data_IF_843685439700
#
_entry.id   IF_843685439700
#
_cell.length_a   1.000
_cell.length_b   1.000
_cell.length_c   1.000
_cell.angle_alpha   90.00
_cell.angle_beta   90.00
_cell.angle_gamma   90.00
#
_symmetry.space_group_name_H-M   'P 1'
#
loop_
_entity.id
_entity.type
_entity.pdbx_description
1 polymer ?
2 non-polymer ?
3 water ?
#
# COMPACT_ATOMS: atom_id res chain seq x y z
N UNK A 27 -3.22 8.58 2.72
CA UNK A 27 -4.06 8.24 3.86
C UNK A 27 -3.69 6.90 4.49
N UNK A 28 -2.61 6.29 3.98
CA UNK A 28 -2.09 5.00 4.46
C UNK A 28 -1.38 5.16 5.79
N UNK A 29 -0.96 6.39 6.08
CA UNK A 29 -0.28 6.73 7.33
C UNK A 29 -1.35 7.02 8.39
N UNK A 30 -2.53 6.41 8.25
CA UNK A 30 -3.60 6.58 9.23
C UNK A 30 -3.26 5.61 10.34
N UNK A 31 -3.70 5.89 11.57
CA UNK A 31 -3.42 5.01 12.70
C UNK A 31 -3.63 3.52 12.47
N UNK A 32 -4.90 3.14 12.36
CA UNK A 32 -5.29 1.75 12.15
C UNK A 32 -4.46 1.05 11.05
N UNK A 33 -4.30 1.75 9.92
CA UNK A 33 -3.56 1.21 8.80
C UNK A 33 -2.13 0.94 9.21
N UNK A 34 -1.47 2.03 9.58
CA UNK A 34 -0.07 2.00 10.01
C UNK A 34 0.19 0.92 11.05
N UNK A 35 -0.62 0.89 12.11
CA UNK A 35 -0.42 -0.11 13.15
C UNK A 35 -0.50 -1.51 12.56
N UNK A 36 -1.40 -1.70 11.62
CA UNK A 36 -1.53 -2.99 10.99
C UNK A 36 -0.26 -3.26 10.17
N UNK A 37 0.17 -2.25 9.41
CA UNK A 37 1.35 -2.41 8.58
C UNK A 37 2.57 -2.85 9.39
N UNK A 38 2.76 -2.18 10.54
CA UNK A 38 3.90 -2.51 11.40
C UNK A 38 3.73 -3.93 11.92
N UNK A 39 2.50 -4.30 12.22
CA UNK A 39 2.20 -5.62 12.74
C UNK A 39 2.65 -6.69 11.79
N UNK A 40 2.38 -6.47 10.51
CA UNK A 40 2.72 -7.44 9.50
C UNK A 40 4.15 -7.33 9.04
N UNK A 41 4.73 -6.15 9.24
CA UNK A 41 6.10 -5.89 8.81
C UNK A 41 7.10 -6.48 9.79
N UNK A 42 6.64 -6.74 10.99
CA UNK A 42 7.51 -7.31 12.02
C UNK A 42 8.11 -8.64 11.58
N UNK A 43 9.42 -8.74 11.59
CA UNK A 43 10.06 -10.00 11.18
C UNK A 43 10.06 -11.03 12.30
N UNK A 44 10.18 -12.33 11.95
CA UNK A 44 10.18 -13.38 12.97
C UNK A 44 11.52 -13.44 13.68
N UNK A 45 11.49 -13.74 14.98
CA UNK A 45 12.72 -13.80 15.76
C UNK A 45 13.71 -14.73 15.12
N UNK A 46 14.97 -14.32 15.11
CA UNK A 46 16.03 -15.14 14.54
C UNK A 46 16.38 -16.22 15.55
N UNK A 47 16.77 -17.40 15.05
CA UNK A 47 17.14 -18.51 15.91
C UNK A 47 18.64 -18.75 15.83
N UNK A 48 19.24 -19.26 16.92
CA UNK A 48 20.68 -19.49 16.95
C UNK A 48 21.11 -20.37 18.12
N UNK A 49 21.61 -21.58 17.81
CA UNK A 49 22.09 -22.51 18.83
C UNK A 49 23.22 -21.85 19.63
N UNK A 50 23.30 -22.16 20.93
CA UNK A 50 24.32 -21.57 21.82
C UNK A 50 25.57 -22.42 21.99
N UNK A 56 35.43 -18.36 27.80
CA UNK A 56 34.48 -18.33 26.65
C UNK A 56 34.10 -16.88 26.37
N UNK A 57 35.07 -15.96 26.54
CA UNK A 57 34.86 -14.54 26.33
C UNK A 57 34.55 -14.22 24.87
N UNK A 58 35.41 -14.68 23.98
CA UNK A 58 35.24 -14.44 22.56
C UNK A 58 34.06 -15.23 22.00
N UNK A 59 33.98 -16.49 22.41
CA UNK A 59 32.92 -17.38 21.92
C UNK A 59 31.53 -16.79 22.02
N UNK A 60 31.34 -15.86 22.94
CA UNK A 60 30.02 -15.26 23.07
C UNK A 60 29.85 -14.19 22.02
N UNK A 61 30.86 -13.32 21.92
CA UNK A 61 30.84 -12.24 20.95
C UNK A 61 30.54 -12.79 19.57
N UNK A 62 30.93 -14.05 19.40
CA UNK A 62 30.73 -14.76 18.18
C UNK A 62 29.24 -14.88 17.96
N UNK A 63 28.58 -15.57 18.88
CA UNK A 63 27.14 -15.82 18.78
C UNK A 63 26.30 -14.55 18.69
N UNK A 64 26.72 -13.53 19.43
CA UNK A 64 25.99 -12.29 19.42
C UNK A 64 26.17 -11.58 18.08
N UNK A 65 27.43 -11.41 17.67
CA UNK A 65 27.74 -10.76 16.40
C UNK A 65 26.98 -11.48 15.28
N UNK A 66 27.01 -12.80 15.34
CA UNK A 66 26.32 -13.63 14.37
C UNK A 66 24.81 -13.32 14.35
N UNK A 67 24.23 -13.13 15.52
CA UNK A 67 22.81 -12.81 15.63
C UNK A 67 22.57 -11.39 15.16
N UNK A 68 23.38 -10.48 15.67
CA UNK A 68 23.29 -9.08 15.31
C UNK A 68 23.20 -8.90 13.81
N UNK A 69 24.13 -9.54 13.09
CA UNK A 69 24.17 -9.46 11.63
C UNK A 69 22.83 -9.94 11.06
N UNK A 70 22.38 -11.08 11.57
CA UNK A 70 21.13 -11.71 11.15
C UNK A 70 19.90 -10.85 11.45
N UNK A 71 19.99 -9.99 12.45
CA UNK A 71 18.88 -9.11 12.80
C UNK A 71 18.94 -7.79 12.03
N UNK A 72 20.15 -7.29 11.79
CA UNK A 72 20.31 -6.05 11.05
C UNK A 72 19.71 -6.17 9.65
N UNK A 73 19.86 -7.34 9.02
CA UNK A 73 19.31 -7.58 7.68
C UNK A 73 17.79 -7.40 7.75
N UNK A 74 17.18 -8.10 8.70
CA UNK A 74 15.74 -8.02 8.92
C UNK A 74 15.32 -6.60 9.18
N UNK A 75 16.15 -5.89 9.92
CA UNK A 75 15.87 -4.51 10.27
C UNK A 75 15.69 -3.64 9.04
N UNK A 76 16.56 -3.83 8.06
CA UNK A 76 16.47 -3.06 6.84
C UNK A 76 15.20 -3.38 6.06
N UNK A 77 14.79 -4.65 6.03
CA UNK A 77 13.57 -5.04 5.35
C UNK A 77 12.43 -4.37 6.09
N UNK A 78 12.49 -4.46 7.41
CA UNK A 78 11.50 -3.86 8.27
C UNK A 78 11.35 -2.37 7.96
N UNK A 79 12.47 -1.66 7.94
CA UNK A 79 12.47 -0.24 7.64
C UNK A 79 11.82 0.01 6.31
N UNK A 80 12.26 -0.73 5.30
CA UNK A 80 11.73 -0.60 3.94
C UNK A 80 10.21 -0.74 3.89
N UNK A 81 9.67 -1.68 4.65
CA UNK A 81 8.24 -1.90 4.69
C UNK A 81 7.46 -0.82 5.42
N UNK A 82 8.14 0.17 5.97
CA UNK A 82 7.44 1.27 6.65
C UNK A 82 7.02 2.31 5.60
N UNK A 83 5.75 2.72 5.65
CA UNK A 83 5.18 3.70 4.71
C UNK A 83 5.97 4.96 4.53
N UNK A 84 6.53 5.12 3.35
CA UNK A 84 7.28 6.32 3.04
C UNK A 84 8.79 6.27 3.17
N UNK A 85 9.29 5.32 3.96
CA UNK A 85 10.72 5.21 4.17
C UNK A 85 11.53 5.17 2.88
N UNK A 86 11.22 4.23 1.99
CA UNK A 86 11.97 4.12 0.72
C UNK A 86 11.76 5.30 -0.22
N UNK A 87 10.80 6.17 0.11
CA UNK A 87 10.53 7.36 -0.68
C UNK A 87 11.38 8.54 -0.17
N UNK A 88 12.05 8.37 0.98
CA UNK A 88 12.91 9.42 1.53
C UNK A 88 14.19 9.38 0.74
N UNK A 89 15.00 10.43 0.81
CA UNK A 89 16.26 10.43 0.08
C UNK A 89 17.16 9.29 0.54
N UNK A 90 17.97 8.78 -0.35
CA UNK A 90 18.86 7.67 -0.01
C UNK A 90 19.74 8.07 1.19
N UNK A 91 20.13 9.34 1.24
CA UNK A 91 20.95 9.85 2.32
C UNK A 91 20.22 9.59 3.63
N UNK A 92 18.98 10.08 3.71
CA UNK A 92 18.18 9.91 4.90
C UNK A 92 17.99 8.47 5.29
N UNK A 93 17.91 7.58 4.30
CA UNK A 93 17.72 6.18 4.63
C UNK A 93 18.92 5.65 5.36
N UNK A 94 20.09 5.89 4.81
CA UNK A 94 21.33 5.43 5.40
C UNK A 94 21.59 6.05 6.76
N UNK A 95 21.40 7.35 6.84
CA UNK A 95 21.61 8.09 8.05
C UNK A 95 20.69 7.58 9.17
N UNK A 96 19.44 7.37 8.83
CA UNK A 96 18.51 6.92 9.83
C UNK A 96 18.85 5.55 10.37
N UNK A 97 19.21 4.66 9.45
CA UNK A 97 19.51 3.31 9.85
C UNK A 97 20.84 3.24 10.55
N UNK A 98 21.79 4.05 10.09
CA UNK A 98 23.10 4.04 10.73
C UNK A 98 22.98 4.55 12.15
N UNK A 99 22.12 5.53 12.35
CA UNK A 99 21.96 6.12 13.67
C UNK A 99 21.03 5.42 14.64
N UNK A 100 20.42 4.31 14.28
CA UNK A 100 19.48 3.68 15.21
C UNK A 100 19.59 2.19 15.41
N UNK A 101 20.49 1.54 14.69
CA UNK A 101 20.57 0.10 14.81
C UNK A 101 20.80 -0.41 16.25
N UNK A 102 21.68 0.24 17.00
CA UNK A 102 21.98 -0.15 18.38
C UNK A 102 20.71 -0.11 19.21
N UNK A 103 20.07 1.05 19.19
CA UNK A 103 18.85 1.25 19.92
C UNK A 103 17.75 0.29 19.50
N UNK A 104 17.60 0.05 18.20
CA UNK A 104 16.54 -0.84 17.72
C UNK A 104 16.87 -2.27 18.16
N UNK A 105 18.14 -2.65 18.15
CA UNK A 105 18.49 -4.00 18.59
C UNK A 105 18.16 -4.11 20.07
N UNK A 106 18.52 -3.08 20.83
CA UNK A 106 18.24 -3.10 22.25
C UNK A 106 16.74 -3.22 22.55
N UNK A 107 15.92 -2.39 21.91
CA UNK A 107 14.47 -2.46 22.10
C UNK A 107 13.96 -3.87 21.83
N UNK A 108 14.47 -4.49 20.77
CA UNK A 108 14.03 -5.83 20.43
C UNK A 108 14.45 -6.87 21.45
N UNK A 109 15.61 -6.66 22.06
CA UNK A 109 16.10 -7.59 23.06
C UNK A 109 15.12 -7.55 24.20
N UNK A 110 14.94 -6.36 24.76
CA UNK A 110 14.04 -6.17 25.89
C UNK A 110 12.65 -6.75 25.71
N UNK A 111 12.06 -6.57 24.55
CA UNK A 111 10.72 -7.09 24.34
C UNK A 111 10.63 -8.62 24.44
N UNK A 112 11.65 -9.31 23.93
CA UNK A 112 11.71 -10.76 23.98
C UNK A 112 11.91 -11.21 25.43
N UNK A 113 12.71 -10.44 26.15
CA UNK A 113 13.02 -10.74 27.52
C UNK A 113 12.22 -9.91 28.51
N UNK A 114 11.05 -9.45 28.12
CA UNK A 114 10.24 -8.62 29.00
C UNK A 114 9.62 -9.48 30.10
N UNK A 115 9.11 -10.65 29.73
CA UNK A 115 8.47 -11.55 30.69
C UNK A 115 9.41 -12.54 31.38
N UNK A 116 10.71 -12.40 31.20
CA UNK A 116 11.64 -13.34 31.81
C UNK A 116 12.71 -12.63 32.63
N UNK A 117 12.30 -12.08 33.78
CA UNK A 117 13.18 -11.34 34.69
C UNK A 117 14.59 -11.85 34.84
N UNK A 118 15.50 -10.92 35.09
CA UNK A 118 16.90 -11.23 35.28
C UNK A 118 17.59 -11.85 34.07
N UNK A 119 16.82 -12.10 33.02
CA UNK A 119 17.34 -12.73 31.79
C UNK A 119 17.22 -11.84 30.54
N UNK A 120 18.16 -12.01 29.59
CA UNK A 120 18.14 -11.28 28.31
C UNK A 120 18.02 -12.32 27.23
N UNK A 121 16.83 -12.48 26.68
CA UNK A 121 16.58 -13.47 25.64
C UNK A 121 17.01 -13.03 24.23
N UNK A 122 18.30 -13.18 23.93
CA UNK A 122 18.80 -12.81 22.62
C UNK A 122 18.14 -13.68 21.58
N UNK A 123 17.91 -14.94 21.92
CA UNK A 123 17.25 -15.90 21.03
C UNK A 123 16.70 -17.04 21.87
N UNK A 124 15.71 -17.78 21.36
CA UNK A 124 15.13 -18.89 22.13
C UNK A 124 16.19 -19.76 22.77
N UNK A 125 17.21 -20.10 22.00
CA UNK A 125 18.30 -20.92 22.54
C UNK A 125 19.17 -20.04 23.42
N UNK A 126 19.86 -19.08 22.82
CA UNK A 126 20.74 -18.18 23.55
C UNK A 126 20.02 -17.21 24.50
N UNK A 127 20.21 -17.45 25.80
CA UNK A 127 19.63 -16.65 26.89
C UNK A 127 20.75 -16.35 27.88
N UNK A 128 20.66 -15.24 28.57
CA UNK A 128 21.71 -14.90 29.52
C UNK A 128 21.17 -14.50 30.88
N UNK A 129 22.03 -14.66 31.89
CA UNK A 129 21.73 -14.32 33.27
C UNK A 129 22.56 -13.09 33.63
N UNK A 130 22.08 -12.34 34.62
CA UNK A 130 22.77 -11.14 35.07
C UNK A 130 24.25 -11.42 35.26
N UNK A 131 24.59 -12.38 36.13
CA UNK A 131 25.99 -12.75 36.39
C UNK A 131 26.73 -13.10 35.10
N UNK A 132 26.06 -13.82 34.20
CA UNK A 132 26.65 -14.22 32.92
C UNK A 132 27.21 -13.06 32.12
N UNK A 133 26.66 -11.87 32.37
CA UNK A 133 27.11 -10.70 31.66
C UNK A 133 28.53 -10.29 31.98
N UNK A 134 29.01 -10.71 33.15
CA UNK A 134 30.36 -10.38 33.58
C UNK A 134 31.42 -10.88 32.61
N UNK A 135 31.01 -11.75 31.69
CA UNK A 135 31.91 -12.34 30.70
C UNK A 135 32.57 -11.34 29.74
N UNK A 136 31.75 -10.58 29.01
CA UNK A 136 32.25 -9.58 28.07
C UNK A 136 32.74 -8.34 28.80
N UNK A 137 33.84 -7.77 28.32
CA UNK A 137 34.44 -6.58 28.92
C UNK A 137 33.43 -5.46 29.18
N UNK A 138 33.13 -5.25 30.46
CA UNK A 138 32.21 -4.20 30.87
C UNK A 138 30.89 -4.11 30.14
N UNK A 139 30.53 -5.16 29.42
CA UNK A 139 29.28 -5.16 28.69
C UNK A 139 28.19 -5.17 29.77
N UNK A 140 28.63 -5.49 30.99
CA UNK A 140 27.76 -5.54 32.16
C UNK A 140 26.89 -4.28 32.31
N UNK A 141 27.51 -3.10 32.27
CA UNK A 141 26.76 -1.84 32.43
C UNK A 141 25.61 -1.81 31.46
N UNK A 142 25.89 -2.19 30.24
CA UNK A 142 24.84 -2.19 29.26
C UNK A 142 23.77 -3.17 29.73
N UNK A 143 24.21 -4.37 30.14
CA UNK A 143 23.29 -5.39 30.61
C UNK A 143 22.43 -4.90 31.76
N UNK A 144 23.07 -4.21 32.70
CA UNK A 144 22.37 -3.70 33.86
C UNK A 144 21.26 -2.79 33.35
N UNK A 145 21.65 -1.69 32.73
CA UNK A 145 20.73 -0.70 32.19
C UNK A 145 19.60 -1.35 31.45
N UNK A 146 19.92 -2.38 30.68
CA UNK A 146 18.90 -3.05 29.90
C UNK A 146 17.94 -3.81 30.79
N UNK A 147 18.48 -4.74 31.58
CA UNK A 147 17.67 -5.55 32.49
C UNK A 147 16.74 -4.64 33.27
N UNK A 148 17.29 -3.52 33.73
CA UNK A 148 16.54 -2.55 34.51
C UNK A 148 15.36 -2.02 33.70
N UNK A 149 15.66 -1.31 32.63
CA UNK A 149 14.63 -0.72 31.79
C UNK A 149 13.61 -1.75 31.34
N UNK A 150 14.06 -2.97 31.10
CA UNK A 150 13.13 -4.02 30.67
C UNK A 150 12.09 -4.13 31.76
N UNK A 151 12.55 -4.11 33.00
CA UNK A 151 11.65 -4.20 34.15
C UNK A 151 10.63 -3.07 34.13
N UNK A 152 11.11 -1.84 34.02
CA UNK A 152 10.22 -0.68 33.98
C UNK A 152 9.16 -0.85 32.90
N UNK A 153 9.55 -1.36 31.73
CA UNK A 153 8.55 -1.58 30.69
C UNK A 153 7.56 -2.64 31.12
N UNK A 154 8.06 -3.69 31.77
CA UNK A 154 7.21 -4.77 32.26
C UNK A 154 6.17 -4.17 33.21
N UNK A 155 6.65 -3.36 34.16
CA UNK A 155 5.77 -2.71 35.12
C UNK A 155 4.75 -1.88 34.35
N UNK A 156 5.22 -1.04 33.43
CA UNK A 156 4.32 -0.20 32.63
C UNK A 156 3.36 -1.04 31.81
N UNK A 157 3.54 -2.36 31.86
CA UNK A 157 2.73 -3.31 31.10
C UNK A 157 2.63 -2.88 29.64
N UNK A 158 3.80 -2.76 29.01
CA UNK A 158 3.90 -2.35 27.62
C UNK A 158 3.18 -3.30 26.71
N UNK A 159 2.28 -2.76 25.90
CA UNK A 159 1.52 -3.54 24.95
C UNK A 159 2.33 -3.78 23.69
N UNK A 160 2.00 -4.85 22.98
CA UNK A 160 2.68 -5.20 21.76
C UNK A 160 2.58 -4.10 20.71
N UNK A 161 1.39 -3.55 20.51
CA UNK A 161 1.21 -2.48 19.53
C UNK A 161 1.91 -1.21 19.95
N UNK A 162 1.99 -0.98 21.26
CA UNK A 162 2.68 0.20 21.77
C UNK A 162 4.15 0.06 21.39
N UNK A 163 4.65 -1.15 21.59
CA UNK A 163 6.03 -1.51 21.29
C UNK A 163 6.34 -1.23 19.84
N UNK A 164 5.48 -1.71 18.95
CA UNK A 164 5.71 -1.51 17.54
C UNK A 164 5.76 -0.04 17.13
N UNK A 165 4.91 0.81 17.69
CA UNK A 165 4.95 2.20 17.30
C UNK A 165 6.22 2.84 17.79
N UNK A 166 6.52 2.59 19.06
CA UNK A 166 7.71 3.12 19.71
C UNK A 166 8.96 2.74 18.93
N UNK A 167 8.97 1.54 18.36
CA UNK A 167 10.13 1.08 17.62
C UNK A 167 10.35 1.90 16.37
N UNK A 168 9.27 2.13 15.65
CA UNK A 168 9.34 2.89 14.41
C UNK A 168 9.72 4.32 14.72
N UNK A 169 9.30 4.81 15.87
CA UNK A 169 9.65 6.17 16.27
C UNK A 169 11.16 6.25 16.34
N UNK A 170 11.78 5.31 17.05
CA UNK A 170 13.22 5.29 17.20
C UNK A 170 13.93 5.30 15.87
N UNK A 171 13.45 4.49 14.93
CA UNK A 171 14.04 4.44 13.59
C UNK A 171 14.01 5.81 12.92
N UNK A 172 12.86 6.47 12.99
CA UNK A 172 12.69 7.77 12.37
C UNK A 172 13.21 8.98 13.12
N UNK A 173 13.30 8.89 14.44
CA UNK A 173 13.74 10.04 15.22
C UNK A 173 15.22 10.23 15.49
N UNK A 174 15.85 9.29 16.18
CA UNK A 174 17.30 9.32 16.52
C UNK A 174 18.28 10.29 15.78
N UNK A 179 20.30 18.11 13.22
CA UNK A 179 21.76 18.40 13.12
C UNK A 179 22.06 19.24 11.87
N UNK A 180 22.70 18.65 10.86
CA UNK A 180 23.07 19.36 9.62
C UNK A 180 22.22 18.96 8.41
N UNK A 181 21.51 19.93 7.85
CA UNK A 181 20.65 19.62 6.73
C UNK A 181 21.06 20.34 5.45
N UNK A 182 21.26 19.56 4.39
CA UNK A 182 21.66 20.07 3.08
C UNK A 182 20.40 20.50 2.29
N UNK A 183 20.54 21.61 1.56
CA UNK A 183 19.45 22.17 0.77
C UNK A 183 18.76 21.14 -0.11
N UNK A 184 19.57 20.31 -0.76
CA UNK A 184 19.05 19.28 -1.64
C UNK A 184 18.18 18.27 -0.89
N UNK A 185 18.40 18.13 0.41
CA UNK A 185 17.65 17.15 1.19
C UNK A 185 16.32 17.69 1.73
N UNK A 186 16.08 18.97 1.48
CA UNK A 186 14.88 19.64 1.96
C UNK A 186 13.57 18.87 1.87
N UNK A 187 13.26 18.35 0.69
CA UNK A 187 12.01 17.61 0.49
C UNK A 187 11.94 16.36 1.31
N UNK A 188 13.05 15.62 1.33
CA UNK A 188 13.12 14.39 2.10
C UNK A 188 12.85 14.72 3.55
N UNK A 189 13.52 15.74 4.07
CA UNK A 189 13.31 16.11 5.45
C UNK A 189 11.86 16.33 5.74
N UNK A 190 11.24 17.12 4.89
CA UNK A 190 9.81 17.45 5.01
C UNK A 190 9.00 16.18 5.18
N UNK A 191 9.27 15.17 4.34
CA UNK A 191 8.52 13.93 4.41
C UNK A 191 8.76 13.24 5.74
N UNK A 192 10.03 13.10 6.09
CA UNK A 192 10.43 12.45 7.32
C UNK A 192 9.63 13.01 8.48
N UNK A 193 9.52 14.32 8.53
CA UNK A 193 8.76 14.97 9.59
C UNK A 193 7.34 14.37 9.64
N UNK A 194 6.71 14.18 8.49
CA UNK A 194 5.37 13.61 8.41
C UNK A 194 5.30 12.18 8.95
N UNK A 195 6.20 11.31 8.48
CA UNK A 195 6.22 9.92 8.95
C UNK A 195 6.31 9.87 10.45
N UNK A 196 7.21 10.69 11.01
CA UNK A 196 7.37 10.69 12.43
C UNK A 196 6.11 11.18 13.11
N UNK A 197 5.47 12.20 12.56
CA UNK A 197 4.24 12.70 13.16
C UNK A 197 3.15 11.62 13.10
N UNK A 198 3.04 10.95 11.96
CA UNK A 198 2.06 9.90 11.81
C UNK A 198 2.27 8.82 12.87
N UNK A 199 3.47 8.22 12.89
CA UNK A 199 3.76 7.16 13.86
C UNK A 199 3.51 7.66 15.26
N UNK A 200 3.87 8.90 15.54
CA UNK A 200 3.63 9.42 16.87
C UNK A 200 2.13 9.43 17.10
N UNK A 201 1.35 9.80 16.08
CA UNK A 201 -0.10 9.84 16.25
C UNK A 201 -0.66 8.44 16.46
N UNK A 202 -0.12 7.48 15.71
CA UNK A 202 -0.55 6.10 15.82
C UNK A 202 -0.35 5.59 17.25
N UNK A 203 0.77 5.95 17.86
CA UNK A 203 1.01 5.51 19.23
C UNK A 203 -0.10 6.12 20.09
N UNK A 204 -0.35 7.42 19.93
CA UNK A 204 -1.40 8.12 20.69
C UNK A 204 -2.71 7.35 20.53
N UNK A 205 -3.06 7.06 19.28
CA UNK A 205 -4.27 6.30 18.96
C UNK A 205 -4.30 4.97 19.72
N UNK A 206 -3.25 4.17 19.58
CA UNK A 206 -3.17 2.88 20.28
C UNK A 206 -3.39 3.06 21.78
N UNK A 207 -2.89 4.16 22.34
CA UNK A 207 -3.09 4.38 23.76
C UNK A 207 -4.53 4.76 24.05
N UNK A 208 -5.14 5.53 23.18
CA UNK A 208 -6.54 5.93 23.38
C UNK A 208 -7.45 4.70 23.44
N UNK A 209 -7.26 3.75 22.54
CA UNK A 209 -8.08 2.56 22.52
C UNK A 209 -7.81 1.63 23.70
N UNK A 210 -6.89 2.02 24.58
CA UNK A 210 -6.59 1.17 25.74
C UNK A 210 -7.77 1.30 26.69
N UNK A 211 -8.56 2.35 26.49
CA UNK A 211 -9.72 2.55 27.34
C UNK A 211 -9.54 3.47 28.54
N UNK A 212 -8.36 3.49 29.13
CA UNK A 212 -8.12 4.34 30.30
C UNK A 212 -8.55 5.81 30.09
N UNK A 213 -8.62 6.55 31.19
CA UNK A 213 -9.04 7.95 31.16
C UNK A 213 -8.11 8.79 30.31
N UNK A 214 -8.56 10.00 30.00
CA UNK A 214 -7.77 10.91 29.18
C UNK A 214 -6.44 11.30 29.84
N UNK A 215 -6.49 11.70 31.10
CA UNK A 215 -5.28 12.09 31.79
C UNK A 215 -4.36 10.88 32.00
N UNK A 216 -4.91 9.67 31.93
CA UNK A 216 -4.07 8.50 32.09
C UNK A 216 -3.32 8.29 30.77
N UNK A 217 -3.97 8.60 29.66
CA UNK A 217 -3.32 8.48 28.35
C UNK A 217 -2.12 9.43 28.34
N UNK A 218 -2.35 10.66 28.76
CA UNK A 218 -1.29 11.66 28.82
C UNK A 218 -0.14 11.09 29.62
N UNK A 219 -0.43 10.76 30.87
CA UNK A 219 0.56 10.23 31.78
C UNK A 219 1.30 9.04 31.18
N UNK A 220 0.57 8.17 30.50
CA UNK A 220 1.19 6.99 29.93
C UNK A 220 2.16 7.37 28.85
N UNK A 221 1.70 8.20 27.92
CA UNK A 221 2.54 8.63 26.80
C UNK A 221 3.83 9.20 27.33
N UNK A 222 3.70 10.07 28.33
CA UNK A 222 4.85 10.66 28.96
C UNK A 222 5.77 9.56 29.45
N UNK A 223 5.21 8.57 30.15
CA UNK A 223 6.02 7.48 30.66
C UNK A 223 6.74 6.72 29.56
N UNK A 224 6.01 6.32 28.52
CA UNK A 224 6.65 5.58 27.43
C UNK A 224 7.83 6.38 26.89
N UNK A 225 7.67 7.68 26.77
CA UNK A 225 8.75 8.49 26.25
C UNK A 225 9.89 8.62 27.24
N UNK A 226 9.60 8.58 28.53
CA UNK A 226 10.65 8.69 29.53
C UNK A 226 11.57 7.49 29.40
N UNK A 227 10.98 6.31 29.39
CA UNK A 227 11.75 5.10 29.26
C UNK A 227 12.56 5.08 27.96
N UNK A 228 12.01 5.61 26.87
CA UNK A 228 12.74 5.66 25.61
C UNK A 228 14.06 6.35 25.83
N UNK A 229 14.01 7.51 26.48
CA UNK A 229 15.22 8.24 26.78
C UNK A 229 16.27 7.34 27.43
N UNK A 230 15.83 6.38 28.21
CA UNK A 230 16.78 5.47 28.83
C UNK A 230 17.43 4.63 27.74
N UNK A 231 16.63 3.89 27.01
CA UNK A 231 17.13 3.04 25.94
C UNK A 231 18.12 3.83 25.07
N UNK A 232 17.82 5.09 24.83
CA UNK A 232 18.68 5.91 24.01
C UNK A 232 20.02 6.12 24.70
N UNK A 233 19.96 6.30 26.01
CA UNK A 233 21.15 6.53 26.81
C UNK A 233 21.99 5.24 26.86
N UNK A 234 21.30 4.12 26.93
CA UNK A 234 21.97 2.84 27.00
C UNK A 234 22.68 2.59 25.68
N UNK A 235 21.92 2.66 24.59
CA UNK A 235 22.49 2.44 23.29
C UNK A 235 23.67 3.38 23.03
N UNK A 236 23.68 4.56 23.65
CA UNK A 236 24.80 5.48 23.48
C UNK A 236 26.05 4.89 24.10
N UNK A 237 25.90 4.42 25.33
CA UNK A 237 26.96 3.79 26.09
C UNK A 237 27.52 2.69 25.21
N UNK A 238 26.64 1.83 24.75
CA UNK A 238 27.06 0.74 23.90
C UNK A 238 27.90 1.16 22.71
N UNK A 239 27.59 2.30 22.13
CA UNK A 239 28.36 2.77 20.99
C UNK A 239 29.76 3.17 21.40
N UNK A 240 29.86 4.13 22.32
CA UNK A 240 31.16 4.57 22.78
C UNK A 240 31.96 3.37 23.27
N UNK A 241 31.24 2.32 23.70
CA UNK A 241 31.89 1.13 24.16
C UNK A 241 32.62 0.53 22.97
N UNK A 242 31.91 0.41 21.84
CA UNK A 242 32.50 -0.13 20.62
C UNK A 242 33.56 0.79 20.06
N UNK A 243 33.66 1.98 20.64
CA UNK A 243 34.66 2.97 20.24
C UNK A 243 35.92 2.74 21.05
N UNK A 244 36.18 1.45 21.25
CA UNK A 244 37.33 0.92 21.97
C UNK A 244 37.01 -0.56 22.11
N UNK A 245 36.59 -1.18 21.01
CA UNK A 245 36.24 -2.60 21.03
C UNK A 245 37.38 -3.52 20.61
N UNK A 246 37.45 -4.68 21.27
CA UNK A 246 38.48 -5.66 21.01
C UNK A 246 38.24 -6.38 19.68
N UNK A 247 38.46 -5.67 18.58
CA UNK A 247 38.27 -6.23 17.26
C UNK A 247 39.40 -7.23 17.05
N UNK A 248 39.17 -8.49 17.42
CA UNK A 248 40.20 -9.51 17.29
C UNK A 248 39.73 -10.90 16.86
N UNK A 249 38.65 -11.38 17.46
CA UNK A 249 38.14 -12.71 17.15
C UNK A 249 36.72 -12.54 16.66
N UNK A 250 36.43 -11.34 16.18
CA UNK A 250 35.12 -11.03 15.67
C UNK A 250 35.26 -9.94 14.63
N UNK A 251 34.16 -9.61 13.98
CA UNK A 251 34.17 -8.57 12.98
C UNK A 251 33.28 -7.50 13.55
N UNK A 252 33.73 -6.24 13.51
CA UNK A 252 32.90 -5.17 14.04
C UNK A 252 31.54 -5.11 13.33
N UNK A 253 30.47 -5.04 14.11
CA UNK A 253 29.12 -4.97 13.57
C UNK A 253 28.99 -3.76 12.65
N UNK A 254 29.77 -2.73 12.91
CA UNK A 254 29.78 -1.53 12.09
C UNK A 254 29.97 -1.93 10.64
N UNK A 255 31.17 -2.41 10.35
CA UNK A 255 31.57 -2.85 9.02
C UNK A 255 30.47 -3.74 8.43
N UNK A 256 29.91 -4.59 9.27
CA UNK A 256 28.87 -5.49 8.85
C UNK A 256 27.66 -4.72 8.33
N UNK A 257 27.36 -3.59 8.96
CA UNK A 257 26.20 -2.80 8.58
C UNK A 257 26.49 -1.94 7.36
N UNK A 258 27.65 -1.32 7.34
CA UNK A 258 28.03 -0.49 6.19
C UNK A 258 28.00 -1.28 4.91
N UNK A 259 28.32 -2.55 5.02
CA UNK A 259 28.33 -3.43 3.86
C UNK A 259 26.90 -3.76 3.48
N UNK A 260 26.09 -4.11 4.46
CA UNK A 260 24.71 -4.44 4.19
C UNK A 260 23.99 -3.25 3.58
N UNK A 261 24.36 -2.06 4.00
CA UNK A 261 23.71 -0.88 3.46
C UNK A 261 24.07 -0.71 2.00
N UNK A 262 25.35 -0.83 1.66
CA UNK A 262 25.77 -0.70 0.26
C UNK A 262 25.04 -1.73 -0.59
N UNK A 263 24.85 -2.89 0.01
CA UNK A 263 24.18 -4.00 -0.63
C UNK A 263 22.68 -3.78 -0.79
N UNK A 264 21.99 -3.61 0.32
CA UNK A 264 20.54 -3.47 0.27
C UNK A 264 19.88 -2.11 0.29
N UNK A 265 20.65 -1.04 0.27
CA UNK A 265 19.99 0.25 0.26
C UNK A 265 20.47 1.03 -0.96
N UNK A 266 21.78 1.04 -1.21
CA UNK A 266 22.27 1.72 -2.40
C UNK A 266 21.92 0.75 -3.53
N UNK A 267 22.71 -0.32 -3.67
CA UNK A 267 22.46 -1.31 -4.72
C UNK A 267 21.06 -1.91 -4.64
N UNK B 21 -29.17 24.63 -28.20
CA UNK B 21 -28.13 23.86 -27.53
C UNK B 21 -28.29 22.37 -27.90
N UNK B 22 -29.27 22.09 -28.75
CA UNK B 22 -29.54 20.73 -29.19
C UNK B 22 -28.76 20.39 -30.46
N UNK B 23 -28.46 21.41 -31.26
CA UNK B 23 -27.72 21.22 -32.50
C UNK B 23 -26.29 20.81 -32.18
N UNK B 24 -25.70 21.46 -31.19
CA UNK B 24 -24.35 21.17 -30.76
C UNK B 24 -24.22 19.72 -30.27
N UNK B 25 -25.29 19.18 -29.68
CA UNK B 25 -25.30 17.81 -29.17
C UNK B 25 -25.24 16.79 -30.31
N UNK B 26 -26.00 17.03 -31.36
CA UNK B 26 -26.02 16.11 -32.49
C UNK B 26 -24.66 15.98 -33.17
N UNK B 27 -23.99 17.11 -33.39
CA UNK B 27 -22.70 17.08 -34.04
C UNK B 27 -21.63 16.45 -33.16
N UNK B 28 -21.69 16.74 -31.87
CA UNK B 28 -20.74 16.19 -30.93
C UNK B 28 -20.89 14.68 -30.85
N UNK B 29 -22.08 14.20 -31.19
CA UNK B 29 -22.37 12.76 -31.16
C UNK B 29 -22.14 12.00 -32.45
N UNK B 30 -21.66 12.67 -33.47
CA UNK B 30 -21.38 11.99 -34.73
C UNK B 30 -20.20 11.10 -34.43
N UNK B 31 -20.02 10.04 -35.18
CA UNK B 31 -18.91 9.12 -34.95
C UNK B 31 -17.56 9.78 -34.74
N UNK B 32 -17.07 10.45 -35.77
CA UNK B 32 -15.79 11.11 -35.71
C UNK B 32 -15.66 12.08 -34.55
N UNK B 33 -16.65 12.93 -34.35
CA UNK B 33 -16.56 13.89 -33.27
C UNK B 33 -16.51 13.19 -31.90
N UNK B 34 -17.37 12.18 -31.73
CA UNK B 34 -17.43 11.41 -30.48
C UNK B 34 -16.15 10.64 -30.21
N UNK B 35 -15.66 9.88 -31.21
CA UNK B 35 -14.44 9.11 -31.03
C UNK B 35 -13.29 10.02 -30.65
N UNK B 36 -13.26 11.21 -31.23
CA UNK B 36 -12.21 12.15 -30.89
C UNK B 36 -12.42 12.62 -29.45
N UNK B 37 -13.64 12.95 -29.10
CA UNK B 37 -13.94 13.43 -27.76
C UNK B 37 -13.49 12.43 -26.70
N UNK B 38 -13.80 11.16 -26.92
CA UNK B 38 -13.42 10.13 -25.97
C UNK B 38 -11.91 10.04 -25.91
N UNK B 39 -11.26 10.22 -27.06
CA UNK B 39 -9.80 10.14 -27.16
C UNK B 39 -9.12 11.16 -26.26
N UNK B 40 -9.62 12.38 -26.24
CA UNK B 40 -9.00 13.40 -25.42
C UNK B 40 -9.65 13.48 -24.03
N UNK B 41 -10.74 12.76 -23.83
CA UNK B 41 -11.38 12.76 -22.52
C UNK B 41 -10.69 11.70 -21.66
N UNK B 42 -9.98 10.78 -22.30
CA UNK B 42 -9.29 9.72 -21.59
C UNK B 42 -8.29 10.28 -20.63
N UNK B 43 -8.41 9.93 -19.34
CA UNK B 43 -7.44 10.43 -18.34
C UNK B 43 -6.14 9.65 -18.34
N UNK B 44 -5.04 10.28 -17.86
CA UNK B 44 -3.74 9.59 -17.84
C UNK B 44 -3.69 8.56 -16.72
N UNK B 45 -3.02 7.43 -17.00
CA UNK B 45 -2.91 6.34 -16.03
C UNK B 45 -2.36 6.79 -14.68
N UNK B 46 -3.06 6.42 -13.61
CA UNK B 46 -2.64 6.78 -12.26
C UNK B 46 -1.61 5.78 -11.74
N UNK B 60 -1.68 -4.96 0.88
CA UNK B 60 -2.01 -4.74 -0.57
C UNK B 60 -3.28 -3.93 -0.72
N UNK B 61 -4.41 -4.53 -0.31
CA UNK B 61 -5.73 -3.91 -0.36
C UNK B 61 -5.65 -2.40 -0.18
N UNK B 62 -4.74 -1.95 0.69
CA UNK B 62 -4.60 -0.51 0.91
C UNK B 62 -4.22 0.15 -0.42
N UNK B 63 -3.12 -0.31 -1.00
CA UNK B 63 -2.62 0.19 -2.28
C UNK B 63 -3.74 0.18 -3.33
N UNK B 64 -4.30 -1.00 -3.61
CA UNK B 64 -5.35 -1.10 -4.61
C UNK B 64 -6.46 -0.10 -4.29
N UNK B 65 -6.94 -0.11 -3.05
CA UNK B 65 -7.99 0.80 -2.64
C UNK B 65 -7.56 2.22 -2.92
N UNK B 66 -6.31 2.53 -2.61
CA UNK B 66 -5.85 3.87 -2.85
C UNK B 66 -5.98 4.16 -4.35
N UNK B 67 -5.48 3.25 -5.18
CA UNK B 67 -5.52 3.43 -6.62
C UNK B 67 -6.97 3.57 -7.08
N UNK B 68 -7.81 2.63 -6.65
CA UNK B 68 -9.22 2.63 -6.99
C UNK B 68 -9.83 4.03 -6.77
N UNK B 69 -9.59 4.58 -5.59
CA UNK B 69 -10.11 5.90 -5.24
C UNK B 69 -9.63 6.92 -6.26
N UNK B 70 -8.33 6.89 -6.55
CA UNK B 70 -7.76 7.83 -7.50
C UNK B 70 -8.42 7.69 -8.88
N UNK B 71 -8.66 6.46 -9.28
CA UNK B 71 -9.25 6.21 -10.58
C UNK B 71 -10.71 6.58 -10.67
N UNK B 72 -11.45 6.35 -9.59
CA UNK B 72 -12.86 6.68 -9.55
C UNK B 72 -13.07 8.18 -9.77
N UNK B 73 -12.20 9.00 -9.21
CA UNK B 73 -12.29 10.45 -9.37
C UNK B 73 -12.20 10.77 -10.87
N UNK B 74 -11.15 10.25 -11.50
CA UNK B 74 -10.91 10.43 -12.92
C UNK B 74 -12.11 9.96 -13.73
N UNK B 75 -12.69 8.85 -13.28
CA UNK B 75 -13.83 8.27 -13.95
C UNK B 75 -14.98 9.24 -14.04
N UNK B 76 -15.24 9.94 -12.95
CA UNK B 76 -16.32 10.91 -12.93
C UNK B 76 -16.06 12.07 -13.90
N UNK B 77 -14.80 12.52 -13.97
CA UNK B 77 -14.45 13.60 -14.89
C UNK B 77 -14.66 13.08 -16.28
N UNK B 78 -14.20 11.86 -16.50
CA UNK B 78 -14.32 11.20 -17.78
C UNK B 78 -15.81 11.15 -18.20
N UNK B 79 -16.66 10.68 -17.29
CA UNK B 79 -18.08 10.59 -17.56
C UNK B 79 -18.61 11.96 -17.94
N UNK B 80 -18.29 12.96 -17.12
CA UNK B 80 -18.74 14.31 -17.35
C UNK B 80 -18.38 14.82 -18.73
N UNK B 81 -17.18 14.51 -19.20
CA UNK B 81 -16.74 14.95 -20.51
C UNK B 81 -17.42 14.23 -21.67
N UNK B 82 -18.28 13.26 -21.38
CA UNK B 82 -18.99 12.56 -22.46
C UNK B 82 -20.20 13.38 -22.87
N UNK B 83 -20.37 13.60 -24.17
CA UNK B 83 -21.48 14.39 -24.72
C UNK B 83 -22.85 14.02 -24.23
N UNK B 84 -23.46 14.92 -23.47
CA UNK B 84 -24.80 14.71 -22.99
C UNK B 84 -24.93 14.17 -21.58
N UNK B 85 -23.89 13.53 -21.06
CA UNK B 85 -23.96 12.95 -19.72
C UNK B 85 -24.44 13.93 -18.66
N UNK B 86 -23.79 15.08 -18.53
CA UNK B 86 -24.20 16.06 -17.52
C UNK B 86 -25.56 16.68 -17.79
N UNK B 87 -26.12 16.39 -18.96
CA UNK B 87 -27.44 16.88 -19.38
C UNK B 87 -28.52 15.96 -18.90
N UNK B 88 -28.13 14.73 -18.50
CA UNK B 88 -29.08 13.72 -18.04
C UNK B 88 -29.48 14.11 -16.63
N UNK B 89 -30.58 13.55 -16.13
CA UNK B 89 -31.02 13.87 -14.77
C UNK B 89 -29.95 13.45 -13.78
N UNK B 90 -29.86 14.18 -12.68
CA UNK B 90 -28.86 13.88 -11.68
C UNK B 90 -29.01 12.43 -11.21
N UNK B 91 -30.25 11.97 -11.15
CA UNK B 91 -30.55 10.61 -10.74
C UNK B 91 -29.78 9.67 -11.67
N UNK B 92 -30.02 9.81 -12.96
CA UNK B 92 -29.37 8.98 -13.94
C UNK B 92 -27.87 9.04 -13.87
N UNK B 93 -27.31 10.19 -13.51
CA UNK B 93 -25.86 10.28 -13.44
C UNK B 93 -25.34 9.40 -12.34
N UNK B 94 -25.93 9.54 -11.18
CA UNK B 94 -25.52 8.75 -10.03
C UNK B 94 -25.74 7.26 -10.24
N UNK B 95 -26.91 6.92 -10.75
CA UNK B 95 -27.27 5.56 -11.00
C UNK B 95 -26.31 4.91 -11.98
N UNK B 96 -26.00 5.62 -13.05
CA UNK B 96 -25.11 5.06 -14.05
C UNK B 96 -23.73 4.82 -13.53
N UNK B 97 -23.22 5.78 -12.77
CA UNK B 97 -21.88 5.67 -12.24
C UNK B 97 -21.82 4.67 -11.13
N UNK B 98 -22.86 4.62 -10.32
CA UNK B 98 -22.87 3.67 -9.23
C UNK B 98 -22.90 2.26 -9.78
N UNK B 99 -23.63 2.06 -10.87
CA UNK B 99 -23.77 0.74 -11.46
C UNK B 99 -22.66 0.28 -12.38
N UNK B 100 -21.65 1.09 -12.63
CA UNK B 100 -20.62 0.64 -13.57
C UNK B 100 -19.16 0.77 -13.16
N UNK B 101 -18.89 1.39 -12.01
CA UNK B 101 -17.52 1.60 -11.60
C UNK B 101 -16.66 0.31 -11.59
N UNK B 102 -17.20 -0.80 -11.09
CA UNK B 102 -16.45 -2.05 -11.04
C UNK B 102 -16.02 -2.47 -12.42
N UNK B 103 -17.01 -2.55 -13.29
CA UNK B 103 -16.79 -2.95 -14.66
C UNK B 103 -15.84 -2.00 -15.38
N UNK B 104 -15.99 -0.69 -15.15
CA UNK B 104 -15.12 0.26 -15.83
C UNK B 104 -13.70 0.11 -15.31
N UNK B 105 -13.56 -0.16 -14.02
CA UNK B 105 -12.21 -0.32 -13.46
C UNK B 105 -11.59 -1.56 -14.06
N UNK B 106 -12.39 -2.61 -14.15
CA UNK B 106 -11.90 -3.85 -14.73
C UNK B 106 -11.44 -3.68 -16.18
N UNK B 107 -12.27 -3.06 -17.01
CA UNK B 107 -11.93 -2.81 -18.41
C UNK B 107 -10.60 -2.07 -18.49
N UNK B 108 -10.44 -1.07 -17.63
CA UNK B 108 -9.20 -0.28 -17.64
C UNK B 108 -7.98 -1.09 -17.24
N UNK B 109 -8.18 -2.04 -16.33
CA UNK B 109 -7.09 -2.86 -15.88
C UNK B 109 -6.63 -3.65 -17.07
N UNK B 110 -7.54 -4.43 -17.64
CA UNK B 110 -7.23 -5.26 -18.79
C UNK B 110 -6.50 -4.56 -19.93
N UNK B 111 -6.93 -3.35 -20.27
CA UNK B 111 -6.29 -2.64 -21.37
C UNK B 111 -4.82 -2.33 -21.11
N UNK B 112 -4.49 -1.98 -19.87
CA UNK B 112 -3.12 -1.68 -19.48
C UNK B 112 -2.30 -2.96 -19.52
N UNK B 113 -2.93 -4.05 -19.10
CA UNK B 113 -2.28 -5.34 -19.05
C UNK B 113 -2.63 -6.23 -20.23
N UNK B 114 -2.99 -5.64 -21.35
CA UNK B 114 -3.37 -6.44 -22.51
C UNK B 114 -2.12 -7.06 -23.16
N UNK B 115 -1.06 -6.28 -23.27
CA UNK B 115 0.17 -6.77 -23.88
C UNK B 115 1.18 -7.43 -22.92
N UNK B 116 0.80 -7.66 -21.67
CA UNK B 116 1.71 -8.27 -20.71
C UNK B 116 1.11 -9.50 -20.06
N UNK B 117 1.01 -10.59 -20.82
CA UNK B 117 0.45 -11.87 -20.39
C UNK B 117 0.75 -12.29 -18.95
N UNK B 118 -0.21 -13.01 -18.37
CA UNK B 118 -0.09 -13.51 -17.01
C UNK B 118 -0.01 -12.44 -15.95
N UNK B 119 -0.06 -11.18 -16.37
CA UNK B 119 0.05 -10.10 -15.41
C UNK B 119 -1.12 -9.10 -15.46
N UNK B 120 -1.32 -8.38 -14.36
CA UNK B 120 -2.36 -7.38 -14.26
C UNK B 120 -1.69 -6.07 -13.87
N UNK B 121 -1.52 -5.19 -14.84
CA UNK B 121 -0.86 -3.92 -14.62
C UNK B 121 -1.77 -2.85 -13.99
N UNK B 122 -1.93 -2.91 -12.67
CA UNK B 122 -2.76 -1.93 -11.99
C UNK B 122 -2.15 -0.54 -12.18
N UNK B 123 -0.82 -0.49 -12.18
CA UNK B 123 -0.09 0.77 -12.37
C UNK B 123 1.33 0.42 -12.83
N UNK B 124 2.02 1.37 -13.47
CA UNK B 124 3.39 1.10 -13.94
C UNK B 124 4.25 0.42 -12.86
N UNK B 125 4.18 0.94 -11.64
CA UNK B 125 4.92 0.35 -10.53
C UNK B 125 4.23 -0.95 -10.11
N UNK B 126 3.02 -0.83 -9.56
CA UNK B 126 2.25 -1.99 -9.10
C UNK B 126 1.75 -2.91 -10.22
N UNK B 127 2.34 -4.10 -10.28
CA UNK B 127 2.01 -5.14 -11.27
C UNK B 127 1.84 -6.44 -10.50
N UNK B 128 1.02 -7.35 -11.00
CA UNK B 128 0.83 -8.61 -10.31
C UNK B 128 0.97 -9.83 -11.22
N UNK B 129 1.27 -10.95 -10.58
CA UNK B 129 1.43 -12.21 -11.28
C UNK B 129 0.26 -13.11 -10.87
N UNK B 130 -0.04 -14.10 -11.70
CA UNK B 130 -1.13 -15.07 -11.45
C UNK B 130 -1.10 -15.55 -10.01
N UNK B 131 0.01 -16.20 -9.65
CA UNK B 131 0.20 -16.73 -8.31
C UNK B 131 0.02 -15.66 -7.26
N UNK B 132 0.59 -14.49 -7.51
CA UNK B 132 0.49 -13.36 -6.58
C UNK B 132 -0.96 -13.06 -6.16
N UNK B 133 -1.93 -13.41 -6.99
CA UNK B 133 -3.33 -13.17 -6.69
C UNK B 133 -3.84 -13.97 -5.50
N UNK B 134 -3.19 -15.09 -5.22
CA UNK B 134 -3.58 -15.95 -4.12
C UNK B 134 -3.58 -15.22 -2.78
N UNK B 135 -2.98 -14.03 -2.76
CA UNK B 135 -2.88 -13.22 -1.54
C UNK B 135 -4.22 -12.77 -0.93
N UNK B 136 -5.00 -12.02 -1.70
CA UNK B 136 -6.30 -11.54 -1.21
C UNK B 136 -7.33 -12.67 -1.27
N UNK B 137 -8.20 -12.71 -0.24
CA UNK B 137 -9.22 -13.73 -0.11
C UNK B 137 -10.04 -13.97 -1.37
N UNK B 138 -9.80 -15.12 -2.00
CA UNK B 138 -10.50 -15.52 -3.21
C UNK B 138 -10.61 -14.49 -4.32
N UNK B 139 -9.78 -13.46 -4.25
CA UNK B 139 -9.79 -12.43 -5.27
C UNK B 139 -9.26 -13.11 -6.53
N UNK B 140 -8.62 -14.25 -6.28
CA UNK B 140 -8.01 -15.13 -7.29
C UNK B 140 -9.04 -15.63 -8.30
N UNK B 141 -10.33 -15.54 -7.95
CA UNK B 141 -11.41 -15.96 -8.84
C UNK B 141 -11.58 -14.88 -9.92
N UNK B 142 -11.56 -13.63 -9.46
CA UNK B 142 -11.69 -12.44 -10.28
C UNK B 142 -10.45 -12.33 -11.17
N UNK B 143 -9.27 -12.53 -10.57
CA UNK B 143 -8.02 -12.45 -11.29
C UNK B 143 -7.99 -13.40 -12.48
N UNK B 144 -8.45 -14.62 -12.25
CA UNK B 144 -8.50 -15.63 -13.30
C UNK B 144 -9.31 -15.08 -14.46
N UNK B 145 -10.60 -14.87 -14.21
CA UNK B 145 -11.54 -14.35 -15.19
C UNK B 145 -10.98 -13.18 -15.94
N UNK B 146 -10.30 -12.29 -15.21
CA UNK B 146 -9.73 -11.13 -15.84
C UNK B 146 -8.59 -11.49 -16.78
N UNK B 147 -7.57 -12.14 -16.22
CA UNK B 147 -6.40 -12.55 -17.00
C UNK B 147 -6.86 -13.25 -18.27
N UNK B 148 -7.86 -14.11 -18.10
CA UNK B 148 -8.42 -14.85 -19.24
C UNK B 148 -8.96 -13.91 -20.30
N UNK B 149 -10.01 -13.18 -19.93
CA UNK B 149 -10.64 -12.25 -20.84
C UNK B 149 -9.65 -11.28 -21.47
N UNK B 150 -8.65 -10.88 -20.71
CA UNK B 150 -7.66 -9.97 -21.23
C UNK B 150 -7.04 -10.64 -22.44
N UNK B 151 -6.77 -11.94 -22.29
CA UNK B 151 -6.18 -12.71 -23.37
C UNK B 151 -7.08 -12.68 -24.58
N UNK B 152 -8.34 -13.03 -24.34
CA UNK B 152 -9.33 -13.06 -25.40
C UNK B 152 -9.25 -11.76 -26.19
N UNK B 153 -9.27 -10.61 -25.49
CA UNK B 153 -9.18 -9.30 -26.16
C UNK B 153 -7.90 -9.15 -26.94
N UNK B 154 -6.80 -9.63 -26.37
CA UNK B 154 -5.50 -9.56 -27.03
C UNK B 154 -5.63 -10.29 -28.33
N UNK B 155 -6.19 -11.49 -28.25
CA UNK B 155 -6.42 -12.30 -29.44
C UNK B 155 -7.18 -11.48 -30.46
N UNK B 156 -8.35 -11.02 -30.05
CA UNK B 156 -9.22 -10.23 -30.91
C UNK B 156 -8.52 -8.98 -31.44
N UNK B 157 -7.30 -8.76 -30.96
CA UNK B 157 -6.52 -7.59 -31.34
C UNK B 157 -7.34 -6.32 -31.20
N UNK B 158 -7.84 -6.11 -29.99
CA UNK B 158 -8.66 -4.95 -29.67
C UNK B 158 -7.92 -3.65 -29.92
N UNK B 159 -8.54 -2.80 -30.71
CA UNK B 159 -7.96 -1.50 -31.04
C UNK B 159 -8.25 -0.50 -29.92
N UNK B 160 -7.42 0.52 -29.83
CA UNK B 160 -7.56 1.53 -28.83
C UNK B 160 -8.89 2.27 -28.94
N UNK B 161 -9.28 2.67 -30.16
CA UNK B 161 -10.55 3.35 -30.35
C UNK B 161 -11.74 2.44 -30.09
N UNK B 162 -11.58 1.15 -30.35
CA UNK B 162 -12.64 0.19 -30.10
C UNK B 162 -12.84 0.15 -28.59
N UNK B 163 -11.72 0.12 -27.89
CA UNK B 163 -11.70 0.10 -26.44
C UNK B 163 -12.46 1.29 -25.88
N UNK B 164 -12.14 2.47 -26.40
CA UNK B 164 -12.79 3.66 -25.89
C UNK B 164 -14.30 3.65 -26.09
N UNK B 165 -14.78 3.15 -27.22
CA UNK B 165 -16.23 3.16 -27.43
C UNK B 165 -16.88 2.19 -26.49
N UNK B 166 -16.31 0.99 -26.44
CA UNK B 166 -16.81 -0.06 -25.58
C UNK B 166 -16.89 0.40 -24.14
N UNK B 167 -15.92 1.21 -23.72
CA UNK B 167 -15.91 1.69 -22.34
C UNK B 167 -17.09 2.57 -22.06
N UNK B 168 -17.35 3.50 -22.96
CA UNK B 168 -18.45 4.44 -22.79
C UNK B 168 -19.76 3.68 -22.84
N UNK B 169 -19.80 2.60 -23.60
CA UNK B 169 -21.01 1.81 -23.68
C UNK B 169 -21.33 1.30 -22.29
N UNK B 170 -20.33 0.70 -21.65
CA UNK B 170 -20.49 0.15 -20.31
C UNK B 170 -21.02 1.18 -19.33
N UNK B 171 -20.48 2.39 -19.40
CA UNK B 171 -20.94 3.46 -18.52
C UNK B 171 -22.41 3.74 -18.74
N UNK B 172 -22.82 3.85 -19.99
CA UNK B 172 -24.21 4.17 -20.32
C UNK B 172 -25.20 3.01 -20.28
N UNK B 173 -24.74 1.78 -20.49
CA UNK B 173 -25.65 0.65 -20.52
C UNK B 173 -25.96 -0.09 -19.22
N UNK B 174 -24.95 -0.74 -18.64
CA UNK B 174 -25.06 -1.55 -17.39
C UNK B 174 -26.32 -1.34 -16.54
N UNK B 175 -26.65 -0.08 -16.25
CA UNK B 175 -27.85 0.23 -15.48
C UNK B 175 -29.01 0.18 -16.47
N UNK B 176 -29.81 -0.88 -16.35
CA UNK B 176 -30.98 -1.08 -17.21
C UNK B 176 -31.66 -2.35 -16.69
N UNK B 179 -35.34 -1.57 -16.20
CA UNK B 179 -35.25 -1.22 -14.76
C UNK B 179 -36.43 -0.33 -14.37
N UNK B 180 -36.53 0.01 -13.09
CA UNK B 180 -37.61 0.87 -12.60
C UNK B 180 -37.46 2.32 -13.05
N UNK B 181 -38.42 2.81 -13.82
CA UNK B 181 -38.32 4.17 -14.30
C UNK B 181 -39.45 5.05 -13.79
N UNK B 182 -39.07 6.17 -13.18
CA UNK B 182 -40.02 7.14 -12.65
C UNK B 182 -40.47 8.11 -13.74
N UNK B 183 -41.74 8.48 -13.72
CA UNK B 183 -42.32 9.38 -14.70
C UNK B 183 -41.53 10.65 -14.90
N UNK B 184 -41.07 11.22 -13.80
CA UNK B 184 -40.29 12.44 -13.85
C UNK B 184 -38.98 12.24 -14.61
N UNK B 185 -38.48 11.02 -14.66
CA UNK B 185 -37.20 10.75 -15.32
C UNK B 185 -37.33 10.49 -16.82
N UNK B 186 -38.57 10.47 -17.30
CA UNK B 186 -38.87 10.20 -18.70
C UNK B 186 -37.95 10.86 -19.73
N UNK B 187 -37.77 12.17 -19.64
CA UNK B 187 -36.94 12.88 -20.60
C UNK B 187 -35.50 12.45 -20.55
N UNK B 188 -34.98 12.31 -19.33
CA UNK B 188 -33.60 11.90 -19.15
C UNK B 188 -33.43 10.54 -19.80
N UNK B 189 -34.32 9.60 -19.53
CA UNK B 189 -34.23 8.29 -20.12
C UNK B 189 -34.11 8.39 -21.62
N UNK B 190 -35.01 9.15 -22.21
CA UNK B 190 -35.06 9.37 -23.65
C UNK B 190 -33.68 9.77 -24.17
N UNK B 191 -33.04 10.72 -23.50
CA UNK B 191 -31.72 11.17 -23.91
C UNK B 191 -30.71 10.03 -23.82
N UNK B 192 -30.68 9.39 -22.65
CA UNK B 192 -29.75 8.30 -22.41
C UNK B 192 -29.80 7.32 -23.56
N UNK B 193 -31.00 6.98 -23.99
CA UNK B 193 -31.16 6.06 -25.10
C UNK B 193 -30.36 6.55 -26.31
N UNK B 194 -30.44 7.86 -26.60
CA UNK B 194 -29.69 8.45 -27.72
C UNK B 194 -28.18 8.32 -27.56
N UNK B 195 -27.65 8.71 -26.41
CA UNK B 195 -26.21 8.62 -26.16
C UNK B 195 -25.74 7.21 -26.39
N UNK B 196 -26.48 6.24 -25.87
CA UNK B 196 -26.07 4.87 -26.04
C UNK B 196 -26.11 4.48 -27.49
N UNK B 197 -27.12 4.93 -28.22
CA UNK B 197 -27.22 4.60 -29.64
C UNK B 197 -26.04 5.23 -30.41
N UNK B 198 -25.74 6.48 -30.08
CA UNK B 198 -24.64 7.15 -30.73
C UNK B 198 -23.34 6.39 -30.51
N UNK B 199 -22.97 6.16 -29.25
CA UNK B 199 -21.75 5.46 -28.95
C UNK B 199 -21.74 4.12 -29.61
N UNK B 200 -22.89 3.47 -29.64
CA UNK B 200 -22.93 2.17 -30.29
C UNK B 200 -22.63 2.36 -31.76
N UNK B 201 -23.12 3.45 -32.34
CA UNK B 201 -22.88 3.68 -33.75
C UNK B 201 -21.43 3.98 -34.01
N UNK B 202 -20.85 4.78 -33.13
CA UNK B 202 -19.42 5.14 -33.22
C UNK B 202 -18.56 3.87 -33.22
N UNK B 203 -18.88 2.91 -32.37
CA UNK B 203 -18.11 1.68 -32.36
C UNK B 203 -18.23 1.05 -33.74
N UNK B 204 -19.46 0.94 -34.25
CA UNK B 204 -19.73 0.37 -35.58
C UNK B 204 -18.84 1.08 -36.61
N UNK B 205 -18.89 2.41 -36.59
CA UNK B 205 -18.08 3.23 -37.48
C UNK B 205 -16.59 2.86 -37.37
N UNK B 206 -16.04 2.88 -36.15
CA UNK B 206 -14.65 2.54 -35.92
C UNK B 206 -14.34 1.19 -36.52
N UNK B 207 -15.27 0.25 -36.44
CA UNK B 207 -15.02 -1.06 -36.99
C UNK B 207 -15.05 -1.03 -38.51
N UNK B 208 -15.94 -0.23 -39.08
CA UNK B 208 -16.02 -0.14 -40.54
C UNK B 208 -14.70 0.38 -41.14
N UNK B 209 -14.11 1.40 -40.51
CA UNK B 209 -12.86 1.94 -41.01
C UNK B 209 -11.68 1.01 -40.80
N UNK B 210 -11.92 -0.16 -40.21
CA UNK B 210 -10.83 -1.10 -40.00
C UNK B 210 -10.47 -1.68 -41.36
N UNK B 211 -11.40 -1.54 -42.31
CA UNK B 211 -11.15 -2.04 -43.64
C UNK B 211 -11.69 -3.42 -43.95
N UNK B 212 -11.69 -4.32 -42.98
CA UNK B 212 -12.18 -5.69 -43.22
C UNK B 212 -13.54 -5.74 -43.92
N UNK B 213 -13.90 -6.93 -44.41
CA UNK B 213 -15.15 -7.14 -45.13
C UNK B 213 -16.35 -6.83 -44.26
N UNK B 214 -17.51 -6.71 -44.89
CA UNK B 214 -18.74 -6.40 -44.17
C UNK B 214 -19.12 -7.49 -43.17
N UNK B 215 -19.11 -8.73 -43.60
CA UNK B 215 -19.47 -9.81 -42.70
C UNK B 215 -18.42 -9.96 -41.61
N UNK B 216 -17.25 -9.39 -41.86
CA UNK B 216 -16.17 -9.45 -40.88
C UNK B 216 -16.56 -8.50 -39.75
N UNK B 217 -17.01 -7.32 -40.13
CA UNK B 217 -17.43 -6.27 -39.21
C UNK B 217 -18.52 -6.84 -38.31
N UNK B 218 -19.51 -7.47 -38.91
CA UNK B 218 -20.60 -8.08 -38.16
C UNK B 218 -20.01 -9.03 -37.13
N UNK B 219 -19.28 -10.01 -37.60
CA UNK B 219 -18.65 -10.99 -36.75
C UNK B 219 -17.84 -10.34 -35.62
N UNK B 220 -17.11 -9.28 -35.95
CA UNK B 220 -16.29 -8.64 -34.96
C UNK B 220 -17.12 -8.01 -33.88
N UNK B 221 -18.11 -7.21 -34.30
CA UNK B 221 -18.98 -6.52 -33.36
C UNK B 221 -19.57 -7.55 -32.41
N UNK B 222 -20.05 -8.65 -32.96
CA UNK B 222 -20.61 -9.71 -32.16
C UNK B 222 -19.57 -10.15 -31.13
N UNK B 223 -18.34 -10.38 -31.58
CA UNK B 223 -17.30 -10.82 -30.66
C UNK B 223 -17.04 -9.82 -29.56
N UNK B 224 -16.86 -8.55 -29.92
CA UNK B 224 -16.61 -7.53 -28.90
C UNK B 224 -17.70 -7.57 -27.86
N UNK B 225 -18.94 -7.74 -28.29
CA UNK B 225 -20.03 -7.77 -27.34
C UNK B 225 -20.04 -9.04 -26.51
N UNK B 226 -19.55 -10.13 -27.08
CA UNK B 226 -19.53 -11.38 -26.34
C UNK B 226 -18.60 -11.24 -25.16
N UNK B 227 -17.40 -10.75 -25.43
CA UNK B 227 -16.41 -10.53 -24.38
C UNK B 227 -16.94 -9.56 -23.32
N UNK B 228 -17.67 -8.54 -23.73
CA UNK B 228 -18.20 -7.58 -22.76
C UNK B 228 -18.99 -8.35 -21.73
N UNK B 229 -19.88 -9.23 -22.19
CA UNK B 229 -20.68 -10.03 -21.28
C UNK B 229 -19.82 -10.70 -20.22
N UNK B 230 -18.59 -11.06 -20.59
CA UNK B 230 -17.72 -11.68 -19.61
C UNK B 230 -17.36 -10.65 -18.54
N UNK B 231 -16.74 -9.55 -18.96
CA UNK B 231 -16.36 -8.48 -18.05
C UNK B 231 -17.51 -8.15 -17.12
N UNK B 232 -18.73 -8.15 -17.65
CA UNK B 232 -19.90 -7.83 -16.84
C UNK B 232 -20.09 -8.92 -15.77
N UNK B 233 -19.86 -10.16 -16.17
CA UNK B 233 -20.02 -11.30 -15.28
C UNK B 233 -18.94 -11.26 -14.19
N UNK B 234 -17.75 -10.86 -14.59
CA UNK B 234 -16.63 -10.79 -13.68
C UNK B 234 -16.92 -9.71 -12.66
N UNK B 235 -17.19 -8.50 -13.14
CA UNK B 235 -17.46 -7.39 -12.26
C UNK B 235 -18.61 -7.72 -11.31
N UNK B 236 -19.54 -8.60 -11.72
CA UNK B 236 -20.64 -8.99 -10.83
C UNK B 236 -20.08 -9.76 -9.65
N UNK B 237 -19.26 -10.75 -9.96
CA UNK B 237 -18.61 -11.60 -8.97
C UNK B 237 -17.93 -10.67 -7.98
N UNK B 238 -17.13 -9.76 -8.51
CA UNK B 238 -16.42 -8.83 -7.67
C UNK B 238 -17.32 -8.08 -6.72
N UNK B 239 -18.53 -7.74 -7.16
CA UNK B 239 -19.42 -7.01 -6.28
C UNK B 239 -19.90 -7.90 -5.14
N UNK B 240 -20.54 -9.01 -5.47
CA UNK B 240 -21.03 -9.92 -4.45
C UNK B 240 -19.88 -10.31 -3.52
N UNK B 241 -18.66 -10.23 -4.04
CA UNK B 241 -17.49 -10.55 -3.25
C UNK B 241 -17.41 -9.49 -2.15
N UNK B 242 -17.53 -8.22 -2.54
CA UNK B 242 -17.47 -7.13 -1.58
C UNK B 242 -18.68 -7.15 -0.67
N UNK B 243 -19.63 -8.01 -0.99
CA UNK B 243 -20.85 -8.18 -0.19
C UNK B 243 -20.59 -9.31 0.81
N UNK B 244 -19.31 -9.61 1.02
CA UNK B 244 -18.88 -10.65 1.96
C UNK B 244 -17.67 -10.04 2.64
N UNK B 245 -17.83 -8.80 3.07
CA UNK B 245 -16.80 -8.02 3.76
C UNK B 245 -17.39 -6.64 4.13
N UNK B 251 -10.56 0.22 3.91
CA UNK B 251 -11.92 0.85 3.86
C UNK B 251 -12.72 0.41 2.62
N UNK B 252 -14.07 0.58 2.65
CA UNK B 252 -14.82 0.13 1.46
C UNK B 252 -14.88 1.16 0.33
N UNK B 253 -14.51 0.72 -0.87
CA UNK B 253 -14.53 1.59 -2.04
C UNK B 253 -15.93 2.19 -2.23
N UNK B 254 -16.94 1.44 -1.81
CA UNK B 254 -18.32 1.90 -1.92
C UNK B 254 -18.42 3.28 -1.30
N UNK B 255 -18.23 3.32 0.02
CA UNK B 255 -18.30 4.56 0.80
C UNK B 255 -17.48 5.65 0.10
N UNK B 256 -16.32 5.23 -0.41
CA UNK B 256 -15.43 6.15 -1.10
C UNK B 256 -16.10 6.79 -2.31
N UNK B 257 -16.91 5.99 -3.02
CA UNK B 257 -17.61 6.48 -4.20
C UNK B 257 -18.83 7.31 -3.87
N UNK B 258 -19.61 6.85 -2.90
CA UNK B 258 -20.81 7.58 -2.48
C UNK B 258 -20.44 8.98 -2.02
N UNK B 259 -19.25 9.10 -1.44
CA UNK B 259 -18.80 10.39 -0.97
C UNK B 259 -18.38 11.25 -2.16
N UNK B 260 -17.62 10.66 -3.07
CA UNK B 260 -17.17 11.40 -4.23
C UNK B 260 -18.34 11.88 -5.05
N UNK B 261 -19.39 11.08 -5.07
CA UNK B 261 -20.56 11.45 -5.86
C UNK B 261 -21.23 12.66 -5.22
N UNK B 262 -21.41 12.63 -3.89
CA UNK B 262 -22.04 13.78 -3.22
C UNK B 262 -21.20 15.04 -3.53
N UNK B 263 -19.89 14.83 -3.69
CA UNK B 263 -18.99 15.92 -4.01
C UNK B 263 -19.29 16.45 -5.42
X LIG C 1 27.61 -8.44 19.28
X LIG C 1 26.64 -7.77 20.31
X LIG C 1 25.88 -6.56 19.67
X LIG C 1 26.82 -5.36 19.50
X LIG C 1 24.71 -6.22 20.50
X LIG C 1 24.81 -5.34 21.53
X LIG C 1 26.04 -4.64 21.79
X LIG C 1 26.27 -3.97 23.03
X LIG C 1 27.48 -3.30 23.24
X LIG C 1 28.45 -3.29 22.21
X LIG C 1 29.61 -2.56 22.41
X LIG C 1 28.26 -3.95 21.00
X LIG C 1 27.05 -4.63 20.79
X LIG C 1 23.44 -6.88 20.21
X LIG C 1 22.25 -6.36 20.78
X LIG C 1 22.33 -5.12 21.65
X LIG C 1 23.64 -5.10 22.45
X LIG C 1 23.62 -6.22 23.56
X LIG C 1 22.61 -5.90 24.67
X LIG C 1 21.02 -6.97 20.58
X LIG C 1 20.98 -8.11 19.78
X LIG C 1 19.79 -8.71 19.58
X LIG C 1 22.12 -8.66 19.20
X LIG C 1 23.37 -8.03 19.41
X LIG D 1 -9.28 -2.42 -3.95
X LIG D 1 -9.46 -3.26 -5.23
X LIG D 1 -10.66 -2.76 -6.10
X LIG D 1 -11.99 -3.15 -5.47
X LIG D 1 -10.53 -3.28 -7.48
X LIG D 1 -11.06 -4.49 -7.81
X LIG D 1 -11.83 -5.25 -6.88
X LIG D 1 -12.12 -6.64 -7.10
X LIG D 1 -12.89 -7.35 -6.18
X LIG D 1 -13.37 -6.68 -5.03
X LIG D 1 -14.17 -7.36 -4.13
X LIG D 1 -13.09 -5.32 -4.79
X LIG D 1 -12.32 -4.62 -5.71
X LIG D 1 -9.81 -2.48 -8.46
X LIG D 1 -9.92 -2.82 -9.85
X LIG D 1 -10.83 -3.94 -10.26
X LIG D 1 -10.80 -5.06 -9.19
X LIG D 1 -9.44 -5.79 -9.21
X LIG D 1 -9.25 -6.63 -10.48
X LIG D 1 -9.21 -2.13 -10.81
X LIG D 1 -8.38 -1.10 -10.40
X LIG D 1 -7.68 -0.41 -11.36
X LIG D 1 -8.24 -0.72 -9.06
X LIG D 1 -8.97 -1.41 -8.07
#
# INVERSE_FOLDING_TARGET
MGSSHHHHHHSSGLVPRGSHMRELLLDALSPEQLVLTLLEAEPPHVLISRPSAPFTEASMMMSLTKLADKELVHMISWAKKIPGFVELSLFDQVRLLESCWMEVLMMGLMWRSIDHPGKLIFAPDLVLDRDEGKCVEGILEIFDMLLATTSRFRELKLQHKEYLCVKAMILLNSSMYPLVTATQDADSSRKLAHLLNAVTDALVWVIAKSGISSQQQSMRLANLLMLLSHVRHASNKGMEHLLNMKCKNVVPVYDLLLEMLNAHVLRGCKS
MGSSHHHHHHSSGLVPRGSHMRELLLDALSPEQLVLTLLEAEPPHVLISRPSAPFTEASMMMSLTKLADKELVHMISWAKKIPGFVELSLFDQVRLLESCWMEVLMMGLMWRSIDHPGKLIFAPDLVLDRDEGKCVEGILEIFDMLLATTSRFRELKLQHKEYLCVKAMILLNSSMYPLVTATQDADSSRKLAHLLNAVTDALVWVIAKSGISSQQQSMRLANLLMLLSHVRHASNKGMEHLLNMKCKNVVPVYDLLLEMLNAHVLRGCKS
ETC C22 C21 C11 C12 C9 C8 C14 C15 C16 C17 O25 C18 C13 C10 C5 C6 C7 C20 C19 C4 C3 O23 C2 C1
ETC C22 C21 C11 C12 C9 C8 C14 C15 C16 C17 O25 C18 C13 C10 C5 C6 C7 C20 C19 C4 C3 O23 C2 C1
#
